data_IF_251837064575
#
_entry.id   IF_251837064575
#
_cell.length_a   1.000
_cell.length_b   1.000
_cell.length_c   1.000
_cell.angle_alpha   90.00
_cell.angle_beta   90.00
_cell.angle_gamma   90.00
#
_symmetry.space_group_name_H-M   'P 1'
#
loop_
_entity.id
_entity.type
_entity.pdbx_description
1 polymer ?
#
# COMPACT_ATOMS: atom_id res chain seq x y z
N UNK A 1 1.60 -45.45 -7.68
CA UNK A 1 2.88 -45.16 -8.51
C UNK A 1 4.21 -45.72 -7.69
N UNK A 2 5.06 -46.12 -8.56
CA UNK A 2 6.03 -46.73 -7.77
C UNK A 2 7.46 -45.82 -6.74
N UNK A 3 7.87 -46.26 -6.61
CA UNK A 3 8.38 -45.58 -5.22
C UNK A 3 9.54 -44.83 -6.23
N UNK A 4 9.87 -45.18 -7.14
CA UNK A 4 11.11 -44.61 -8.06
C UNK A 4 10.39 -43.13 -8.72
N UNK A 5 9.23 -43.51 -8.87
CA UNK A 5 8.48 -42.15 -9.57
C UNK A 5 8.54 -41.14 -8.70
N UNK A 6 8.35 -41.63 -7.34
CA UNK A 6 7.72 -41.00 -6.89
C UNK A 6 8.92 -39.72 -6.10
N UNK A 7 10.00 -40.72 -6.28
CA UNK A 7 11.48 -40.21 -5.99
C UNK A 7 11.89 -39.49 -7.20
N UNK A 8 11.85 -39.42 -8.06
CA UNK A 8 12.27 -38.64 -9.15
C UNK A 8 11.20 -37.29 -9.44
N UNK A 9 9.80 -37.40 -8.69
CA UNK A 9 8.93 -35.90 -8.69
C UNK A 9 9.24 -35.16 -7.99
N UNK A 10 9.78 -36.18 -6.44
CA UNK A 10 10.55 -35.02 -5.32
C UNK A 10 11.70 -33.98 -6.14
N UNK A 11 12.66 -34.77 -6.61
CA UNK A 11 13.84 -34.17 -7.36
C UNK A 11 13.33 -33.13 -8.31
N UNK A 12 12.67 -33.68 -9.06
CA UNK A 12 12.89 -32.59 -10.26
C UNK A 12 11.10 -31.67 -10.48
N UNK A 13 10.68 -32.07 -9.75
CA UNK A 13 9.05 -30.80 -9.80
C UNK A 13 9.25 -30.02 -8.64
N UNK A 14 8.91 -28.72 -8.79
CA UNK A 14 8.62 -27.98 -7.80
C UNK A 14 7.77 -28.32 -6.44
N UNK A 15 7.77 -27.83 -5.40
CA UNK A 15 6.75 -27.56 -4.36
C UNK A 15 5.81 -26.85 -4.56
N UNK A 16 4.25 -27.39 -4.99
CA UNK A 16 3.28 -26.47 -5.23
C UNK A 16 2.41 -26.65 -3.97
N UNK A 17 2.76 -27.36 -3.01
CA UNK A 17 1.95 -27.64 -1.83
C UNK A 17 1.54 -26.30 -0.81
N UNK A 18 0.63 -26.34 -0.69
CA UNK A 18 -0.48 -25.31 0.20
C UNK A 18 0.34 -25.27 1.91
N UNK A 19 0.59 -23.39 1.46
CA UNK A 19 1.44 -22.92 2.74
C UNK A 19 1.01 -23.93 4.36
N UNK A 20 -0.04 -24.23 4.14
CA UNK A 20 -0.91 -24.89 5.66
C UNK A 20 0.08 -26.16 5.47
N UNK A 21 0.28 -26.86 4.71
CA UNK A 21 0.75 -27.99 4.70
C UNK A 21 2.37 -28.18 5.27
N UNK A 22 3.03 -27.61 5.02
CA UNK A 22 4.32 -27.14 5.54
C UNK A 22 4.76 -26.32 6.54
N UNK A 23 4.03 -25.42 7.12
CA UNK A 23 4.20 -24.25 8.29
C UNK A 23 3.88 -25.54 9.05
N UNK A 24 5.03 -24.82 10.14
CA UNK A 24 4.67 -25.68 11.41
C UNK A 24 3.50 -25.09 12.68
N UNK A 25 3.32 -25.57 14.16
CA UNK A 25 2.28 -25.04 14.68
C UNK A 25 2.71 -24.13 15.42
N UNK A 26 4.21 -23.74 15.46
CA UNK A 26 4.75 -22.20 16.03
C UNK A 26 5.10 -21.79 14.92
N UNK A 27 4.81 -21.71 13.60
CA UNK A 27 4.66 -19.73 12.84
C UNK A 27 3.47 -20.03 12.25
N UNK A 28 2.43 -20.93 12.76
CA UNK A 28 0.86 -20.67 12.37
C UNK A 28 0.37 -19.80 13.83
N UNK A 29 1.55 -20.13 15.02
CA UNK A 29 0.79 -18.90 16.22
C UNK A 29 1.54 -17.79 15.46
N UNK A 30 2.39 -17.30 15.47
CA UNK A 30 3.62 -15.80 14.91
C UNK A 30 2.62 -15.92 13.83
N UNK A 31 2.18 -16.41 13.03
CA UNK A 31 1.32 -15.85 11.45
C UNK A 31 0.02 -15.34 12.78
N UNK A 32 -0.78 -15.93 13.03
CA UNK A 32 -1.82 -15.36 13.88
C UNK A 32 -1.55 -13.88 14.82
N UNK A 33 -0.52 -14.15 15.30
CA UNK A 33 0.07 -12.76 16.18
C UNK A 33 0.35 -11.71 15.50
N UNK A 34 1.40 -11.67 13.93
CA UNK A 34 1.39 -10.96 13.21
C UNK A 34 0.36 -10.63 12.47
N UNK A 35 -0.65 -11.04 11.87
CA UNK A 35 -1.79 -11.01 11.36
C UNK A 35 -2.64 -9.68 12.67
N UNK A 36 -3.03 -10.20 13.83
CA UNK A 36 -3.21 -9.19 14.65
C UNK A 36 -2.36 -7.69 14.22
N UNK A 37 -1.54 -7.19 14.66
CA UNK A 37 -0.90 -6.62 14.99
C UNK A 37 -0.76 -5.87 13.32
N UNK A 38 -1.12 -6.09 12.38
CA UNK A 38 -1.11 -5.55 10.59
C UNK A 38 -2.42 -5.61 10.27
N UNK A 39 -3.83 -5.83 11.25
CA UNK A 39 -4.99 -4.98 11.01
C UNK A 39 -4.78 -4.00 11.95
N UNK A 40 -4.52 -3.73 12.74
CA UNK A 40 -4.85 -3.05 13.79
C UNK A 40 -3.80 -1.40 13.10
N UNK A 41 -2.70 -1.54 12.21
CA UNK A 41 -1.76 -0.86 11.40
C UNK A 41 -2.64 -0.30 10.44
N UNK A 42 -3.42 -1.02 9.86
CA UNK A 42 -4.28 -1.06 8.86
C UNK A 42 -5.48 -0.04 8.97
N UNK A 43 -6.05 0.31 10.18
CA UNK A 43 -7.10 0.57 10.93
C UNK A 43 -6.43 1.84 11.03
N UNK A 44 -5.16 2.24 12.21
CA UNK A 44 -4.86 3.20 11.94
C UNK A 44 -4.22 3.75 10.95
N UNK A 45 -4.01 2.96 9.73
CA UNK A 45 -2.97 3.76 8.80
C UNK A 45 -3.98 4.12 7.27
N UNK A 46 -5.06 4.54 7.77
CA UNK A 46 -6.36 4.33 5.88
C UNK A 46 -5.98 5.27 5.01
N UNK A 47 -4.46 6.50 5.63
CA UNK A 47 -4.38 6.76 4.46
C UNK A 47 -2.47 6.94 4.49
N UNK A 48 -2.14 7.70 3.52
CA UNK A 48 -0.75 7.76 3.78
C UNK A 48 -0.04 8.61 4.28
N UNK A 49 -0.38 9.49 4.99
CA UNK A 49 -0.35 10.51 5.87
C UNK A 49 -0.47 9.57 7.94
N UNK A 50 -1.43 8.77 7.51
CA UNK A 50 -1.98 8.01 8.52
C UNK A 50 -0.48 7.37 8.68
N UNK A 51 -0.71 6.77 7.77
CA UNK A 51 0.63 5.16 7.79
C UNK A 51 2.20 5.83 8.02
N UNK A 52 2.60 6.81 7.89
CA UNK A 52 3.56 6.81 8.00
C UNK A 52 3.46 7.26 10.04
N UNK A 53 2.67 8.24 10.12
CA UNK A 53 2.40 8.33 11.37
C UNK A 53 2.34 7.42 12.57
N UNK A 54 1.75 6.17 12.01
CA UNK A 54 1.83 4.76 12.98
C UNK A 54 2.76 4.05 12.91
N UNK A 55 3.91 4.20 11.28
CA UNK A 55 5.22 3.72 11.36
C UNK A 55 6.10 4.77 12.04
N UNK A 56 6.09 5.72 12.07
CA UNK A 56 7.10 6.80 13.02
C UNK A 56 7.07 6.09 14.34
N UNK A 57 5.71 6.47 15.10
CA UNK A 57 5.41 5.84 15.96
C UNK A 57 5.91 4.59 16.57
N UNK A 58 5.31 3.96 15.92
CA UNK A 58 6.56 2.31 16.27
C UNK A 58 7.65 2.40 15.77
N UNK A 59 8.63 2.54 15.29
CA UNK A 59 9.64 2.71 14.69
C UNK A 59 10.67 3.16 16.35
N UNK A 60 10.34 4.92 16.47
CA UNK A 60 11.01 5.46 17.72
C UNK A 60 10.78 4.45 19.18
N UNK A 61 9.28 3.04 19.28
CA UNK A 61 9.47 2.63 20.58
C UNK A 61 10.61 1.45 20.70
N UNK A 62 11.18 1.48 18.71
CA UNK A 62 12.37 0.74 18.31
C UNK A 62 13.76 1.06 18.14
N UNK A 63 13.73 2.73 19.01
CA UNK A 63 14.71 3.11 19.06
C UNK A 63 15.45 3.83 17.68
N UNK A 64 14.69 4.17 16.79
CA UNK A 64 15.02 4.91 15.42
C UNK A 64 14.87 5.98 15.77
N UNK A 65 15.80 6.78 15.34
CA UNK A 65 15.64 8.53 15.47
C UNK A 65 15.55 9.05 14.41
N UNK A 66 15.00 10.25 14.53
CA UNK A 66 15.05 11.21 13.13
C UNK A 66 16.12 11.25 12.66
N UNK A 67 16.30 11.63 11.68
CA UNK A 67 17.70 11.62 11.09
C UNK A 67 18.19 12.83 10.58
N UNK A 68 19.31 12.94 10.90
CA UNK A 68 19.52 14.95 10.79
C UNK A 68 21.13 14.58 9.86
N UNK A 69 21.31 15.34 8.72
CA UNK A 69 22.13 15.74 7.86
C UNK A 69 23.64 15.76 8.60
N UNK A 70 24.26 15.09 8.44
CA UNK A 70 25.56 15.05 9.02
C UNK A 70 26.01 14.60 10.62
N UNK A 71 25.08 13.59 11.04
CA UNK A 71 24.84 12.50 12.00
C UNK A 71 26.12 11.66 11.75
N UNK A 72 26.89 11.52 13.03
CA UNK A 72 27.70 10.44 12.70
C UNK A 72 27.61 9.11 12.91
N UNK A 73 27.00 7.77 11.93
CA UNK A 73 26.60 6.69 11.91
C UNK A 73 26.87 5.36 11.97
N UNK A 74 27.16 4.27 13.20
CA UNK A 74 27.71 3.46 13.30
C UNK A 74 27.16 2.04 13.11
N UNK A 75 27.44 0.73 13.07
CA UNK A 75 26.22 -0.48 13.11
C UNK A 75 25.88 -0.11 14.10
N UNK A 76 24.69 -0.71 13.63
CA UNK A 76 23.19 -0.66 14.61
C UNK A 76 22.57 0.79 15.19
N UNK A 77 23.08 1.56 14.40
CA UNK A 77 22.35 2.88 14.79
C UNK A 77 20.86 2.46 13.65
N UNK A 78 19.91 3.26 14.13
CA UNK A 78 18.38 3.09 13.21
C UNK A 78 18.05 4.47 13.33
N UNK A 79 18.06 4.84 11.73
CA UNK A 79 17.47 6.28 11.37
C UNK A 79 16.03 6.28 10.44
N UNK A 80 15.18 7.32 10.84
CA UNK A 80 14.69 7.31 9.77
C UNK A 80 14.25 9.16 8.86
N UNK A 81 13.96 8.98 8.17
CA UNK A 81 13.42 10.56 7.37
C UNK A 81 12.15 10.61 6.80
N UNK A 82 11.20 11.61 7.63
CA UNK A 82 9.91 11.47 6.74
C UNK A 82 9.45 12.29 5.53
N UNK A 83 9.34 12.09 4.17
CA UNK A 83 8.98 12.73 3.16
C UNK A 83 7.59 13.54 3.27
N UNK A 84 7.86 14.64 4.03
CA UNK A 84 6.67 15.77 4.19
C UNK A 84 5.31 15.01 4.63
N UNK A 85 5.86 14.39 5.69
CA UNK A 85 4.35 13.28 6.20
C UNK A 85 3.83 12.24 5.40
N UNK A 86 4.25 12.07 4.20
CA UNK A 86 3.35 11.31 3.05
C UNK A 86 4.15 9.95 2.63
N UNK A 87 5.43 10.15 2.68
CA UNK A 87 6.34 8.85 2.89
C UNK A 87 7.41 8.63 3.92
N UNK A 88 7.97 7.32 3.89
CA UNK A 88 9.17 7.51 5.17
C UNK A 88 10.11 6.51 4.28
N UNK A 89 11.39 6.75 4.81
CA UNK A 89 12.38 6.39 4.77
C UNK A 89 13.05 5.64 6.03
N UNK A 90 13.52 4.80 6.26
CA UNK A 90 14.02 4.06 7.53
C UNK A 90 15.51 3.57 7.02
N UNK A 91 16.63 3.50 7.65
CA UNK A 91 17.70 2.59 7.63
C UNK A 91 17.93 2.02 8.93
N UNK A 92 18.47 0.82 8.91
CA UNK A 92 19.29 0.09 10.07
C UNK A 92 20.75 -0.18 9.53
N UNK A 93 21.80 1.19 10.23
CA UNK A 93 23.35 0.55 9.53
C UNK A 93 23.86 -0.79 9.54
N UNK A 94 24.70 -1.14 8.80
CA UNK A 94 24.86 -2.27 8.67
C UNK A 94 26.55 -2.91 8.91
N UNK A 95 27.51 -3.64 9.60
CA UNK A 95 28.81 -3.90 9.58
C UNK A 95 29.62 -3.38 8.93
N UNK A 96 29.32 -3.84 7.17
CA UNK A 96 29.80 -3.23 5.97
C UNK A 96 29.95 -2.19 5.59
N UNK A 97 30.58 -1.89 4.80
CA UNK A 97 30.84 0.02 4.10
C UNK A 97 29.53 -0.03 3.12
N UNK A 98 28.47 0.95 3.09
CA UNK A 98 27.77 1.44 2.25
C UNK A 98 28.49 1.16 0.61
N UNK A 99 29.73 1.19 0.19
CA UNK A 99 30.25 0.83 -0.84
C UNK A 99 29.93 -0.60 -1.19
N UNK A 100 29.85 -1.73 -0.66
CA UNK A 100 29.44 -3.11 -0.90
C UNK A 100 28.09 -3.00 -0.66
N UNK A 101 27.21 -1.75 -0.96
CA UNK A 101 25.64 -1.92 -1.30
C UNK A 101 24.94 -2.15 -0.03
N UNK A 102 23.56 -1.81 -0.36
CA UNK A 102 22.01 -2.17 0.88
C UNK A 102 21.27 -3.00 0.57
N UNK A 103 20.83 -3.60 1.17
CA UNK A 103 19.37 -4.25 1.34
C UNK A 103 17.77 -3.42 1.38
N UNK A 104 17.53 -3.05 0.19
CA UNK A 104 16.59 -2.26 -0.07
C UNK A 104 15.23 -3.33 -0.07
N UNK A 105 13.83 -2.85 0.89
CA UNK A 105 12.53 -3.15 0.82
C UNK A 105 11.72 -1.71 0.26
N UNK A 106 11.56 -1.66 -0.67
CA UNK A 106 10.45 -0.36 -1.30
C UNK A 106 8.92 -1.03 -1.63
N UNK A 107 7.87 -0.45 -1.05
CA UNK A 107 6.53 -0.50 -1.28
C UNK A 107 6.05 1.04 -1.08
N UNK A 108 4.51 0.45 -1.35
CA UNK A 108 4.11 1.98 -1.39
C UNK A 108 2.71 2.05 -0.01
N UNK A 109 2.65 3.19 -0.13
CA UNK A 109 1.66 3.41 1.34
C UNK A 109 0.30 3.71 0.97
N UNK A 110 0.41 4.95 -0.32
CA UNK A 110 -1.02 5.33 -0.91
C UNK A 110 -1.87 4.40 -1.74
N UNK A 111 -3.16 4.11 -1.37
CA UNK A 111 -4.37 3.29 -2.00
C UNK A 111 -5.29 4.30 -2.82
N UNK A 112 -5.92 3.74 -3.72
CA UNK A 112 -7.10 3.88 -4.50
C UNK A 112 -8.34 4.40 -3.61
N UNK A 113 -8.73 6.07 -3.84
CA UNK A 113 -9.76 6.53 -2.75
C UNK A 113 -10.56 7.85 -4.07
N UNK A 114 -11.39 8.63 -3.19
CA UNK A 114 -11.74 9.66 -3.72
C UNK A 114 -11.39 11.14 -3.01
N UNK A 115 -10.51 11.77 -3.51
CA UNK A 115 -10.04 12.95 -2.95
C UNK A 115 -11.20 14.24 -3.00
N UNK A 116 -11.38 14.99 -2.42
CA UNK A 116 -12.36 16.16 -2.05
C UNK A 116 -11.76 17.05 -3.33
N UNK A 117 -12.42 17.57 -3.94
CA UNK A 117 -12.09 18.95 -4.88
C UNK A 117 -12.05 19.84 -4.21
N UNK A 118 -10.65 21.01 -4.58
CA UNK A 118 -10.26 22.56 -4.09
C UNK A 118 -11.63 22.90 -3.99
N UNK A 119 -13.02 23.02 -4.45
CA UNK A 119 -14.17 23.97 -3.99
C UNK A 119 -15.18 22.93 -4.00
N UNK A 120 -15.37 21.96 -2.76
CA UNK A 120 -16.10 21.02 -2.74
C UNK A 120 -17.76 21.00 -2.37
N UNK A 121 -17.88 21.82 -1.42
CA UNK A 121 -18.97 21.53 -1.05
C UNK A 121 -20.00 22.86 -1.36
N UNK A 122 -21.66 22.08 -1.56
CA UNK A 122 -22.45 22.89 -2.24
C UNK A 122 -24.04 22.41 -1.47
N UNK A 123 -24.71 22.89 -1.78
CA UNK A 123 -25.94 23.06 -1.63
C UNK A 123 -26.89 22.40 -2.94
N UNK A 124 -27.89 21.61 -2.70
CA UNK A 124 -29.08 21.17 -4.22
C UNK A 124 -29.74 20.57 -3.28
N UNK A 125 -31.28 21.17 -3.30
CA UNK A 125 -32.78 20.59 -3.05
C UNK A 125 -32.49 19.71 -1.43
N UNK A 126 -32.09 20.81 -0.78
CA UNK A 126 -31.59 20.61 0.75
C UNK A 126 -30.94 19.15 1.12
N UNK A 127 -29.83 19.14 0.14
CA UNK A 127 -28.74 18.32 0.31
C UNK A 127 -27.40 18.92 0.47
N UNK A 128 -26.88 18.93 1.34
CA UNK A 128 -25.49 19.05 1.29
C UNK A 128 -24.45 18.07 0.71
N UNK A 129 -23.51 18.40 -0.30
CA UNK A 129 -22.68 17.40 -1.20
C UNK A 129 -21.81 18.23 -0.60
N UNK A 130 -20.25 17.40 -0.79
CA UNK A 130 -18.97 17.46 -1.13
C UNK A 130 -18.44 17.02 -2.46
N UNK A 131 -17.91 17.91 -3.61
CA UNK A 131 -17.72 17.14 -5.24
C UNK A 131 -15.95 16.28 -4.91
N UNK A 132 -16.10 15.49 -5.41
CA UNK A 132 -14.78 14.67 -4.95
C UNK A 132 -14.17 13.91 -6.47
N UNK A 133 -12.78 13.52 -6.48
CA UNK A 133 -12.60 12.92 -7.86
C UNK A 133 -11.64 12.20 -7.53
N UNK A 134 -11.97 10.66 -8.31
CA UNK A 134 -10.78 9.80 -7.75
C UNK A 134 -9.41 9.73 -8.09
N UNK A 135 -8.93 9.22 -7.20
CA UNK A 135 -7.32 8.76 -7.43
C UNK A 135 -6.78 6.89 -7.80
N UNK A 136 -6.06 7.51 -8.58
CA UNK A 136 -5.59 5.30 -8.81
C UNK A 136 -6.47 5.21 -9.51
N UNK A 137 -6.43 3.52 -9.56
CA UNK A 137 -7.86 2.86 -10.81
C UNK A 137 -9.09 2.33 -9.76
N UNK A 138 -9.81 2.97 -10.25
CA UNK A 138 -10.99 2.85 -9.00
C UNK A 138 -12.00 2.10 -10.14
N UNK A 139 -12.83 1.09 -9.81
CA UNK A 139 -13.92 0.63 -10.42
C UNK A 139 -15.32 1.36 -9.45
N UNK A 140 -15.54 2.83 -10.31
CA UNK A 140 -16.76 3.20 -9.82
C UNK A 140 -17.93 2.98 -8.68
N UNK A 141 -18.09 2.29 -9.85
CA UNK A 141 -19.33 1.09 -8.98
C UNK A 141 -19.75 0.41 -7.61
N UNK A 142 -18.44 0.25 -7.10
CA UNK A 142 -17.74 -0.22 -5.78
C UNK A 142 -17.75 0.72 -4.77
N UNK A 143 -17.86 2.02 -5.01
CA UNK A 143 -17.66 3.32 -4.12
C UNK A 143 -18.97 3.71 -3.67
N UNK A 144 -20.37 3.15 -4.88
CA UNK A 144 -21.65 3.79 -3.96
C UNK A 144 -22.25 3.32 -3.28
N UNK A 145 -22.99 3.89 -2.37
CA UNK A 145 -23.73 2.57 -1.40
C UNK A 145 -22.86 2.04 0.08
N UNK A 146 -21.91 2.31 0.19
CA UNK A 146 -21.25 1.89 1.13
C UNK A 146 -20.85 2.91 2.23
N UNK A 147 -20.40 2.92 3.87
CA UNK A 147 -20.57 4.09 4.70
C UNK A 147 -18.43 4.27 4.25
N UNK A 148 -18.77 5.32 4.44
CA UNK A 148 -17.68 6.09 3.87
C UNK A 148 -16.70 7.14 5.08
N UNK A 149 -15.92 7.35 5.33
CA UNK A 149 -15.34 8.34 6.29
C UNK A 149 -14.07 9.36 5.33
N UNK A 150 -13.77 10.50 5.83
CA UNK A 150 -13.58 12.22 5.65
C UNK A 150 -12.02 11.51 6.58
N UNK A 151 -10.64 11.49 5.91
CA UNK A 151 -9.40 11.72 7.00
C UNK A 151 -8.57 13.02 5.60
N UNK A 152 -8.01 13.75 6.58
CA UNK A 152 -6.78 14.27 6.13
C UNK A 152 -6.37 15.63 6.75
N UNK A 153 -5.80 16.49 6.36
CA UNK A 153 -5.13 17.72 6.56
C UNK A 153 -5.82 19.31 6.22
N UNK A 154 -5.82 20.38 6.43
CA UNK A 154 -6.45 21.40 6.00
C UNK A 154 -5.57 22.74 6.72
N UNK A 155 -4.91 23.16 5.95
CA UNK A 155 -3.83 24.45 6.09
C UNK A 155 -5.27 25.34 5.79
N UNK A 156 -4.84 25.80 7.39
CA UNK A 156 -6.40 27.01 7.51
C UNK A 156 -5.55 28.77 6.72
N UNK A 157 -5.82 29.79 6.65
CA UNK A 157 -5.54 30.88 6.36
C UNK A 157 -4.29 31.45 6.92
N UNK A 158 -4.27 31.13 8.56
CA UNK A 158 -2.77 32.04 9.63
C UNK A 158 -1.82 30.71 8.80
N UNK A 159 -2.17 29.86 8.67
CA UNK A 159 -0.77 29.21 8.00
C UNK A 159 -0.98 27.52 9.21
N UNK A 160 -1.98 27.73 10.30
CA UNK A 160 -2.50 26.39 11.00
C UNK A 160 -2.90 25.01 10.24
N UNK A 161 -2.24 24.26 10.89
CA UNK A 161 -2.74 22.60 10.01
C UNK A 161 -3.68 22.23 11.21
N UNK A 162 -4.45 21.54 10.37
CA UNK A 162 -5.68 20.61 11.46
C UNK A 162 -5.78 19.54 10.68
N UNK A 163 -5.83 18.51 11.68
CA UNK A 163 -6.12 17.23 11.55
C UNK A 163 -7.69 17.14 11.15
N UNK A 164 -8.30 16.51 9.83
CA UNK A 164 -9.60 16.44 10.12
C UNK A 164 -9.81 14.46 9.77
N UNK A 165 -11.12 14.02 10.96
CA UNK A 165 -11.45 12.88 11.03
C UNK A 165 -12.75 12.79 11.10
N UNK A 166 -13.32 12.77 9.96
CA UNK A 166 -15.21 12.63 10.16
C UNK A 166 -15.81 11.03 9.76
N UNK A 167 -16.46 10.60 10.77
CA UNK A 167 -16.83 9.03 10.61
C UNK A 167 -16.29 7.92 10.75
N UNK A 168 -15.33 7.97 12.32
CA UNK A 168 -14.44 7.05 12.55
C UNK A 168 -15.32 6.80 13.90
N UNK A 169 -15.37 5.18 14.12
CA UNK A 169 -15.72 4.39 15.58
C UNK A 169 -17.58 4.35 15.60
N UNK A 170 -18.48 5.25 15.98
CA UNK A 170 -19.24 5.22 16.44
C UNK A 170 -20.04 6.79 15.89
N UNK A 171 -18.88 7.71 15.42
CA UNK A 171 -19.30 9.48 14.45
C UNK A 171 -20.57 8.53 13.15
N UNK A 172 -21.42 9.52 12.75
CA UNK A 172 -21.65 9.18 11.67
C UNK A 172 -21.27 8.81 10.37
N UNK A 173 -21.42 8.38 9.85
CA UNK A 173 -20.67 7.96 8.36
C UNK A 173 -21.05 8.54 7.73
N UNK A 174 -20.21 8.68 5.96
CA UNK A 174 -20.63 10.07 5.10
C UNK A 174 -21.23 8.91 4.32
N UNK A 175 -21.91 8.80 2.74
CA UNK A 175 -22.21 8.00 1.49
C UNK A 175 -22.52 8.66 0.57
N UNK A 176 -22.10 7.76 -0.96
CA UNK A 176 -22.16 7.96 -2.14
C UNK A 176 -22.91 7.59 -2.55
N UNK A 177 -24.44 8.24 -2.89
CA UNK A 177 -25.71 7.46 -3.11
C UNK A 177 -25.97 6.79 -4.68
N UNK A 178 -26.75 6.26 -4.79
CA UNK A 178 -27.16 5.48 -5.99
C UNK A 178 -28.45 5.40 -6.79
N UNK A 179 -28.96 5.24 -7.54
CA UNK A 179 -29.78 4.71 -8.48
C UNK A 179 -31.09 3.66 -7.87
N UNK A 180 -32.44 3.95 -7.50
CA UNK A 180 -32.52 2.82 -7.11
C UNK A 180 -32.96 1.59 -8.80
N UNK A 181 -32.99 0.70 -8.30
CA UNK A 181 -33.19 -0.12 -9.70
C UNK A 181 -34.89 0.33 -10.66
N UNK A 182 -35.59 0.59 -10.04
CA UNK A 182 -36.84 1.08 -11.09
C UNK A 182 -37.00 2.71 -11.59
N UNK A 183 -35.61 3.53 -10.94
CA UNK A 183 -34.93 4.37 -11.75
C UNK A 183 -33.67 4.25 -12.75
N UNK A 184 -33.41 3.21 -12.34
CA UNK A 184 -32.11 2.72 -13.35
C UNK A 184 -31.89 2.25 -14.61
N UNK A 185 -33.02 2.01 -15.10
CA UNK A 185 -33.16 1.68 -16.25
C UNK A 185 -32.30 1.90 -17.59
N UNK A 186 -31.77 2.83 -17.86
CA UNK A 186 -30.91 3.84 -18.72
C UNK A 186 -29.53 3.73 -18.18
N UNK A 187 -29.06 3.76 -16.88
CA UNK A 187 -27.88 3.79 -16.36
C UNK A 187 -27.34 2.14 -16.46
N UNK A 188 -28.30 0.98 -16.55
CA UNK A 188 -28.28 -0.46 -16.69
C UNK A 188 -27.76 -0.98 -18.05
N UNK A 189 -28.30 0.38 -19.25
CA UNK A 189 -27.91 -0.12 -20.16
C UNK A 189 -26.62 0.31 -20.73
N UNK A 190 -25.58 0.87 -20.04
CA UNK A 190 -24.08 1.42 -20.14
C UNK A 190 -23.51 0.53 -20.14
N UNK A 191 -22.32 0.87 -20.68
CA UNK A 191 -20.90 0.12 -20.15
C UNK A 191 -20.47 -0.04 -19.15
N UNK A 192 -20.51 -0.99 -17.64
CA UNK A 192 -20.16 -0.76 -16.79
C UNK A 192 -18.99 0.48 -16.35
N UNK A 193 -18.01 0.89 -17.35
CA UNK A 193 -17.07 2.09 -16.75
C UNK A 193 -17.88 3.45 -17.02
N UNK A 194 -19.30 3.39 -17.19
CA UNK A 194 -19.95 5.12 -18.04
C UNK A 194 -20.94 4.74 -16.46
N UNK A 195 -21.51 3.70 -16.51
CA UNK A 195 -22.70 3.50 -15.46
C UNK A 195 -22.43 4.13 -14.33
N UNK A 196 -22.23 4.51 -13.37
CA UNK A 196 -21.39 5.61 -12.45
C UNK A 196 -20.22 6.51 -13.43
N UNK A 197 -20.74 7.97 -13.49
CA UNK A 197 -19.70 8.91 -14.08
C UNK A 197 -19.38 9.83 -12.36
N UNK A 198 -18.27 9.85 -12.99
CA UNK A 198 -16.75 10.02 -11.93
C UNK A 198 -17.41 11.50 -11.38
N UNK A 199 -18.05 12.31 -12.22
CA UNK A 199 -19.01 13.80 -11.56
C UNK A 199 -19.88 13.40 -10.84
N UNK A 200 -20.33 12.11 -10.48
CA UNK A 200 -21.52 11.95 -10.00
C UNK A 200 -21.18 11.47 -8.58
N UNK A 201 -19.83 11.33 -8.40
CA UNK A 201 -19.12 10.48 -6.83
C UNK A 201 -19.17 11.46 -6.02
N UNK A 202 -20.40 12.31 -5.74
CA UNK A 202 -20.35 13.10 -4.48
C UNK A 202 -21.11 12.26 -3.05
N UNK A 203 -19.76 13.12 -2.43
CA UNK A 203 -20.39 12.82 -0.60
C UNK A 203 -21.31 13.50 0.12
N UNK A 204 -22.21 12.78 0.29
CA UNK A 204 -23.33 13.00 0.72
C UNK A 204 -22.92 13.93 2.29
N UNK A 205 -23.21 15.27 2.68
CA UNK A 205 -22.50 15.50 3.98
C UNK A 205 -23.78 15.75 4.91
N UNK A 206 -24.88 16.34 4.54
CA UNK A 206 -26.08 16.64 5.41
C UNK A 206 -27.51 16.82 4.50
N UNK A 207 -28.08 17.03 5.79
CA UNK A 207 -30.04 17.90 5.16
C UNK A 207 -30.48 18.40 6.41
N UNK A 208 -29.34 18.38 7.67
CA UNK A 208 -30.59 19.39 8.23
C UNK A 208 -30.39 21.11 8.28
N UNK A 209 -31.71 21.59 7.77
CA UNK A 209 -31.02 23.06 7.29
C UNK A 209 -30.68 23.62 8.56
N UNK A 210 -30.38 24.79 8.97
CA UNK A 210 -29.94 25.84 9.74
C UNK A 210 -30.88 27.20 9.68
N UNK A 211 -30.65 28.55 10.53
CA UNK A 211 -31.84 29.68 10.30
C UNK A 211 -32.84 29.93 9.76
N UNK A 212 -33.64 30.77 9.26
CA UNK A 212 -34.75 30.68 9.24
C UNK A 212 -34.99 30.51 7.88
N UNK A 213 -36.62 29.78 7.58
CA UNK A 213 -36.86 29.45 6.04
C UNK A 213 -36.66 30.18 4.84
N UNK A 214 -36.27 31.42 5.28
CA UNK A 214 -36.29 32.32 3.75
C UNK A 214 -34.82 32.68 3.75
N UNK A 215 -34.05 32.39 4.70
CA UNK A 215 -32.35 31.79 4.32
C UNK A 215 -32.27 30.85 3.20
N UNK A 216 -31.10 31.17 1.79
CA UNK A 216 -30.42 30.21 1.49
C UNK A 216 -29.18 29.24 2.08
N UNK A 217 -28.74 28.14 1.16
CA UNK A 217 -27.81 27.72 1.54
C UNK A 217 -27.97 26.74 3.01
N UNK A 218 -28.92 26.78 3.51
CA UNK A 218 -28.71 26.26 5.09
C UNK A 218 -28.56 25.20 5.88
N UNK A 219 -28.49 23.93 4.69
CA UNK A 219 -27.54 23.21 5.25
C UNK A 219 -26.49 22.74 4.97
N UNK A 220 -25.56 23.79 4.04
CA UNK A 220 -24.94 23.74 3.32
C UNK A 220 -23.86 24.79 5.08
N UNK A 221 -24.68 25.74 5.01
CA UNK A 221 -24.26 26.51 6.56
C UNK A 221 -24.05 25.56 7.39
N UNK A 222 -24.94 24.56 7.65
CA UNK A 222 -25.45 24.30 9.11
C UNK A 222 -23.92 22.85 9.08
N UNK A 223 -23.37 22.35 7.63
CA UNK A 223 -21.78 21.57 7.68
C UNK A 223 -21.11 22.66 8.23
N UNK A 224 -21.27 23.49 7.51
CA UNK A 224 -19.80 24.25 7.58
C UNK A 224 -19.99 24.96 8.89
N UNK A 225 -20.87 24.86 9.76
CA UNK A 225 -20.85 25.29 10.81
C UNK A 225 -20.42 24.47 12.12
N UNK A 226 -20.71 22.85 11.74
CA UNK A 226 -20.12 21.92 12.28
C UNK A 226 -18.85 21.51 11.83
N UNK A 227 -18.03 21.86 10.63
CA UNK A 227 -16.47 21.89 10.40
C UNK A 227 -16.34 22.73 11.15
N UNK A 228 -16.38 23.98 11.24
CA UNK A 228 -16.03 25.81 12.01
C UNK A 228 -15.77 25.14 13.88
N UNK A 229 -17.13 24.50 14.22
CA UNK A 229 -17.43 24.27 15.85
C UNK A 229 -16.29 23.28 16.02
N UNK A 230 -15.76 22.03 15.11
CA UNK A 230 -15.01 20.90 15.53
C UNK A 230 -13.78 21.23 15.41
N UNK A 231 -13.48 22.14 13.86
CA UNK A 231 -11.83 22.16 13.47
C UNK A 231 -11.32 23.99 13.08
N UNK A 232 -12.73 24.74 13.63
CA UNK A 232 -12.08 25.86 13.34
C UNK A 232 -12.09 26.28 11.65
N UNK A 233 -12.29 25.40 10.75
CA UNK A 233 -12.32 25.82 9.38
C UNK A 233 -13.78 26.38 8.89
N UNK A 234 -13.21 27.23 7.94
CA UNK A 234 -14.30 28.22 6.84
C UNK A 234 -14.16 27.20 5.90
N UNK A 235 -14.98 27.69 4.71
CA UNK A 235 -15.13 27.00 3.44
C UNK A 235 -13.97 27.57 2.30
N UNK A 236 -13.41 28.50 2.97
CA UNK A 236 -12.06 29.19 2.00
C UNK A 236 -11.21 28.35 2.58
N UNK A 237 -10.47 27.91 3.82
CA UNK A 237 -9.64 26.71 4.09
C UNK A 237 -9.98 25.73 3.38
N UNK A 238 -11.10 25.34 2.94
CA UNK A 238 -10.84 23.79 2.11
C UNK A 238 -9.91 23.72 0.81
N UNK A 239 -10.08 25.04 0.24
CA UNK A 239 -8.79 25.08 -0.97
C UNK A 239 -7.49 24.62 -0.98
N UNK A 240 -7.15 25.10 0.31
CA UNK A 240 -5.83 24.25 1.15
C UNK A 240 -5.62 23.13 1.86
N UNK A 241 -6.74 22.16 1.22
CA UNK A 241 -7.06 20.86 2.04
C UNK A 241 -6.44 19.80 1.27
N UNK A 242 -6.28 18.73 1.92
CA UNK A 242 -6.00 17.41 1.55
C UNK A 242 -7.15 16.81 2.75
N UNK A 243 -8.01 15.97 1.68
CA UNK A 243 -9.36 15.43 2.50
C UNK A 243 -9.17 14.27 1.58
N UNK A 244 -9.43 13.27 1.85
CA UNK A 244 -10.09 11.77 1.26
C UNK A 244 -11.11 10.88 2.12
N UNK A 245 -11.62 10.88 1.14
CA UNK A 245 -12.53 10.01 1.29
C UNK A 245 -12.37 8.38 1.38
N UNK A 246 -12.29 7.71 2.26
CA UNK A 246 -11.92 6.08 2.53
C UNK A 246 -13.05 5.10 3.35
N UNK A 247 -12.94 3.97 2.84
CA UNK A 247 -13.73 3.11 3.72
C UNK A 247 -13.93 3.24 4.88
N UNK A 248 -15.36 3.09 5.36
CA UNK A 248 -15.02 3.14 6.99
C UNK A 248 -15.03 1.73 7.88
N UNK A 249 -15.38 0.49 6.48
CA UNK A 249 -15.22 -0.70 7.47
C UNK A 249 -13.58 -0.64 8.16
N UNK A 250 -13.71 -1.11 9.37
CA UNK A 250 -12.32 -1.72 9.64
C UNK A 250 -11.72 -3.15 9.09
N UNK A 251 -10.36 -3.24 9.20
CA UNK A 251 -9.96 -4.84 9.13
C UNK A 251 -10.65 -5.43 9.72
N UNK A 252 -10.47 -7.06 8.97
CA UNK A 252 -11.26 -8.41 9.58
C UNK A 252 -11.45 -9.50 9.32
N UNK A 253 -11.35 -10.53 9.96
CA UNK A 253 -11.04 -12.15 9.38
C UNK A 253 -12.61 -12.13 8.19
N UNK A 254 -12.07 -13.26 7.32
CA UNK A 254 -12.73 -13.53 6.19
C UNK A 254 -12.56 -14.66 6.33
N UNK A 255 -13.79 -15.45 5.69
CA UNK A 255 -13.99 -17.02 5.76
C UNK A 255 -14.08 -17.86 6.78
N UNK A 256 -15.03 -18.83 6.93
CA UNK A 256 -15.57 -19.32 8.13
C UNK A 256 -14.76 -19.60 9.03
N UNK A 257 -13.41 -20.03 8.66
CA UNK A 257 -12.28 -20.22 9.21
C UNK A 257 -11.59 -19.65 9.74
N UNK A 258 -11.84 -18.00 9.50
CA UNK A 258 -11.07 -16.91 9.59
C UNK A 258 -9.37 -16.51 9.22
N UNK A 259 -9.39 -17.77 8.03
CA UNK A 259 -7.86 -17.17 7.34
C UNK A 259 -7.77 -16.61 6.62
N UNK A 260 -8.08 -15.41 6.35
CA UNK A 260 -8.15 -14.31 5.66
C UNK A 260 -8.45 -13.15 6.15
N UNK A 261 -7.75 -12.14 5.50
CA UNK A 261 -8.17 -10.35 6.09
C UNK A 261 -9.15 -9.79 4.87
N UNK A 262 -9.98 -9.19 5.39
CA UNK A 262 -10.71 -8.36 4.41
C UNK A 262 -10.14 -6.96 5.15
N UNK A 263 -9.79 -6.27 4.00
CA UNK A 263 -9.91 -4.34 4.67
C UNK A 263 -9.74 -3.66 2.95
N UNK A 264 -9.71 -2.56 3.78
CA UNK A 264 -9.12 -1.40 2.55
C UNK A 264 -7.68 -0.73 2.80
N UNK A 265 -7.16 -0.81 1.23
CA UNK A 265 -6.01 -1.18 1.23
C UNK A 265 -4.94 -1.98 1.55
N UNK A 266 -5.01 -2.96 0.88
CA UNK A 266 -3.81 -4.09 1.37
C UNK A 266 -2.88 -3.82 -0.17
N UNK A 267 -3.86 -3.38 -0.71
CA UNK A 267 -2.83 -2.84 -2.15
C UNK A 267 -2.33 -1.41 -1.67
N UNK A 268 -0.94 -1.06 -1.02
CA UNK A 268 0.32 -2.16 -0.94
C UNK A 268 0.72 -1.47 0.43
N UNK A 269 -0.68 -1.52 0.86
CA UNK A 269 -0.01 -1.48 2.63
C UNK A 269 0.46 -2.69 3.54
N UNK A 270 0.10 -3.89 2.85
CA UNK A 270 0.24 -5.36 2.69
C UNK A 270 1.95 -5.76 3.08
N UNK A 271 2.53 -5.24 1.85
CA UNK A 271 3.85 -5.40 1.59
C UNK A 271 4.66 -4.21 2.39
N UNK A 272 4.13 -3.14 2.46
CA UNK A 272 4.34 -2.13 3.39
C UNK A 272 4.61 -2.38 4.43
N UNK A 273 3.64 -3.00 5.61
CA UNK A 273 3.60 -3.07 6.84
C UNK A 273 4.99 -4.30 6.92
N UNK A 274 4.85 -5.38 5.97
CA UNK A 274 5.93 -6.77 6.13
C UNK A 274 7.50 -6.05 6.38
N UNK A 275 7.44 -5.35 5.59
CA UNK A 275 9.12 -4.31 4.80
C UNK A 275 9.27 -3.53 6.50
N UNK A 276 8.51 -2.87 6.43
CA UNK A 276 8.56 -2.10 8.02
C UNK A 276 8.91 -3.04 8.79
N UNK A 277 7.54 -3.60 9.28
CA UNK A 277 8.29 -4.49 10.57
C UNK A 277 9.27 -5.73 10.27
N UNK A 278 8.96 -6.22 9.52
CA UNK A 278 10.38 -7.42 9.45
C UNK A 278 12.31 -5.99 9.94
N UNK A 279 12.34 -4.75 9.24
CA UNK A 279 13.33 -4.13 9.55
C UNK A 279 13.19 -3.47 10.82
N UNK A 280 11.85 -3.41 11.55
CA UNK A 280 11.71 -3.42 13.03
C UNK A 280 12.05 -4.48 13.63
N UNK A 281 12.43 -5.59 13.53
CA UNK A 281 12.88 -6.83 14.14
C UNK A 281 14.18 -7.21 13.60
N UNK A 282 15.32 -6.32 13.36
CA UNK A 282 16.67 -7.02 12.95
C UNK A 282 17.27 -5.94 13.56
N UNK A 283 18.60 -6.85 14.19
CA UNK A 283 18.81 -5.13 15.26
C UNK A 283 20.39 -5.08 14.06
N UNK A 284 21.23 -5.63 13.82
CA UNK A 284 22.56 -5.03 13.20
C UNK A 284 22.93 -6.04 11.89
N UNK A 285 22.44 -5.74 10.77
CA UNK A 285 22.89 -6.47 9.59
C UNK A 285 24.01 -6.29 9.38
N UNK A 286 24.82 -7.33 8.29
CA UNK A 286 25.76 -7.20 8.09
C UNK A 286 25.62 -5.86 6.66
N UNK A 287 24.64 -5.94 5.66
CA UNK A 287 25.02 -4.66 4.51
C UNK A 287 23.49 -3.72 5.23
N UNK A 288 23.58 -2.25 5.34
CA UNK A 288 22.84 -1.50 5.72
C UNK A 288 21.55 -2.20 5.09
N UNK A 289 20.53 -2.46 6.04
CA UNK A 289 19.03 -2.57 5.65
C UNK A 289 18.54 -0.65 5.83
N UNK A 290 17.59 -0.82 4.71
CA UNK A 290 16.69 0.51 4.20
C UNK A 290 15.36 0.06 3.60
N UNK A 291 14.32 0.17 4.26
CA UNK A 291 12.83 0.50 4.13
C UNK A 291 12.35 1.72 3.52
N UNK A 292 11.78 1.62 2.16
CA UNK A 292 10.98 2.69 1.28
C UNK A 292 9.66 2.40 1.76
N UNK A 293 9.04 3.59 2.44
CA UNK A 293 7.09 3.16 2.27
C UNK A 293 7.34 4.79 1.59
N UNK A 294 6.36 4.54 0.03
CA UNK A 294 6.74 5.47 -0.94
C UNK A 294 4.79 6.30 -1.23
N UNK A 295 4.64 7.34 -1.41
CA UNK A 295 3.39 8.10 -1.99
C UNK A 295 3.37 7.93 -3.46
N UNK A 296 1.88 8.26 -4.29
CA UNK A 296 1.41 8.49 -5.18
C UNK A 296 2.27 7.39 -6.00
N UNK A 297 2.15 5.93 -5.56
CA UNK A 297 2.41 4.55 -6.56
C UNK A 297 1.38 4.68 -7.82
N UNK A 298 -0.35 5.03 -7.06
CA UNK A 298 -1.12 4.73 -7.61
C UNK A 298 -1.85 5.48 -8.84
N UNK A 299 -1.05 6.64 -8.75
CA UNK A 299 -0.64 7.95 -9.75
C UNK A 299 0.55 8.07 -10.60
N UNK A 300 1.13 6.84 -10.58
CA UNK A 300 2.52 6.83 -11.41
C UNK A 300 3.69 7.40 -10.97
N UNK A 301 3.60 7.62 -9.23
CA UNK A 301 4.88 7.61 -8.86
C UNK A 301 5.70 9.26 -8.76
N UNK A 302 4.86 10.14 -9.55
CA UNK A 302 4.92 11.45 -9.87
C UNK A 302 5.00 12.39 -9.00
N UNK A 303 5.87 13.93 -8.62
CA UNK A 303 5.49 14.51 -7.62
C UNK A 303 6.44 14.48 -6.62
N UNK A 304 6.22 15.54 -5.58
CA UNK A 304 7.68 15.22 -4.39
C UNK A 304 7.54 14.56 -3.73
N UNK A 305 6.60 13.56 -3.52
CA UNK A 305 6.44 12.48 -2.40
C UNK A 305 6.17 11.46 -3.11
N UNK A 306 6.15 11.21 -4.40
CA UNK A 306 6.94 9.63 -5.14
C UNK A 306 8.17 9.59 -5.74
N UNK A 307 8.43 8.45 -5.64
CA UNK A 307 9.30 7.57 -5.84
C UNK A 307 10.29 8.06 -7.60
N UNK A 308 9.86 9.08 -7.69
CA UNK A 308 10.30 9.74 -9.45
C UNK A 308 10.62 10.76 -8.75
N UNK A 309 10.64 11.73 -7.92
CA UNK A 309 11.41 12.56 -6.88
C UNK A 309 12.67 12.36 -6.62
N UNK A 310 13.78 13.46 -6.23
CA UNK A 310 15.04 12.98 -5.20
C UNK A 310 14.66 12.61 -4.25
N UNK A 311 13.80 12.73 -3.37
CA UNK A 311 13.80 12.79 -1.76
C UNK A 311 14.37 10.75 -1.39
N UNK A 312 14.45 10.14 -1.45
CA UNK A 312 15.15 8.75 -1.80
C UNK A 312 16.72 8.99 -2.30
N UNK A 313 17.12 9.28 -3.26
CA UNK A 313 18.43 10.10 -3.54
C UNK A 313 19.10 11.14 -2.77
N UNK A 314 18.56 11.81 -2.21
CA UNK A 314 18.37 12.73 -0.99
C UNK A 314 18.98 11.93 0.37
N UNK A 315 18.04 11.10 0.69
CA UNK A 315 18.76 9.96 2.11
C UNK A 315 19.17 9.57 1.87
N UNK A 316 19.72 8.56 0.50
CA UNK A 316 21.07 7.45 0.37
C UNK A 316 22.45 8.70 0.43
N UNK A 317 22.18 9.14 -0.52
CA UNK A 317 23.19 10.46 -0.90
C UNK A 317 23.90 10.56 0.67
N UNK A 318 22.94 11.14 1.67
CA UNK A 318 23.29 11.62 2.89
C UNK A 318 23.96 10.32 3.92
N UNK A 319 23.54 9.26 3.44
CA UNK A 319 23.79 8.33 4.46
C UNK A 319 25.40 7.51 3.59
N UNK A 320 25.78 7.97 2.77
CA UNK A 320 26.71 7.59 1.73
C UNK A 320 27.62 8.44 2.33
N UNK A 321 27.54 9.65 2.76
CA UNK A 321 28.91 11.23 2.62
C UNK A 321 28.62 10.66 4.79
N UNK A 322 28.10 10.39 4.96
CA UNK A 322 28.38 9.60 6.37
C UNK A 322 29.40 8.83 6.60
N UNK A 323 30.08 7.93 5.78
CA UNK A 323 31.20 7.08 5.36
C UNK A 323 32.14 7.39 4.29
N UNK A 324 31.86 8.85 3.49
CA UNK A 324 32.62 8.84 2.16
C UNK A 324 32.43 7.92 1.09
N UNK A 325 31.47 7.48 0.92
CA UNK A 325 30.93 6.65 -0.02
C UNK A 325 30.29 7.31 -1.44
N UNK A 326 30.81 7.41 -2.43
CA UNK A 326 29.82 7.93 -3.91
C UNK A 326 28.50 6.95 -3.91
N UNK A 327 27.31 7.81 -3.68
CA UNK A 327 26.13 7.35 -4.00
C UNK A 327 26.45 6.26 -5.48
N UNK A 328 26.65 6.03 -6.37
CA UNK A 328 26.93 5.28 -7.90
C UNK A 328 27.40 4.34 -6.77
N UNK A 329 28.35 3.96 -6.24
CA UNK A 329 29.13 2.68 -5.40
C UNK A 329 28.20 2.00 -4.99
N UNK A 330 27.22 2.42 -3.88
CA UNK A 330 26.19 1.98 -3.28
C UNK A 330 25.14 1.55 -4.05
N UNK A 331 25.03 2.23 -4.81
CA UNK A 331 23.92 1.57 -5.66
C UNK A 331 23.79 0.53 -6.64
N UNK A 332 25.05 0.61 -7.73
CA UNK A 332 25.57 -0.41 -8.29
C UNK A 332 25.58 -1.74 -7.56
N UNK A 333 26.04 -1.41 -6.51
CA UNK A 333 26.29 -2.65 -5.52
C UNK A 333 24.86 -3.03 -4.22
N UNK A 334 24.03 -2.22 -4.42
CA UNK A 334 22.77 -2.46 -3.89
C UNK A 334 21.65 -3.67 -4.41
N UNK A 335 20.58 -4.02 -3.60
CA UNK A 335 19.65 -4.95 -4.06
C UNK A 335 18.13 -4.21 -3.77
N UNK A 336 17.83 -4.51 -4.44
CA UNK A 336 16.01 -3.84 -3.92
C UNK A 336 14.96 -5.22 -4.29
N UNK A 337 13.93 -5.50 -2.89
CA UNK A 337 12.83 -6.30 -3.33
C UNK A 337 11.84 -4.93 -3.59
N UNK A 338 11.36 -4.78 -4.87
CA UNK A 338 9.96 -4.29 -5.07
C UNK A 338 8.88 -4.72 -4.10
N UNK A 339 8.57 -4.18 -3.20
CA UNK A 339 7.28 -5.24 -2.25
C UNK A 339 6.11 -4.41 -2.84
N UNK A 340 5.32 -5.34 -3.94
CA UNK A 340 3.93 -4.64 -4.20
C UNK A 340 3.12 -5.67 -4.58
N UNK A 341 1.74 -5.92 -4.25
CA UNK A 341 1.02 -6.89 -4.07
C UNK A 341 0.74 -7.28 -5.67
N UNK A 342 0.19 -8.32 -5.67
CA UNK A 342 0.04 -9.38 -6.89
C UNK A 342 -1.13 -9.61 -6.73
N UNK A 343 -2.10 -9.75 -7.98
CA UNK A 343 -3.55 -10.27 -8.02
C UNK A 343 -3.49 -12.08 -8.30
N UNK A 344 -4.23 -12.08 -7.00
CA UNK A 344 -4.32 -13.69 -6.16
C UNK A 344 -5.73 -14.30 -8.03
N UNK A 345 -5.15 -15.26 -8.00
CA UNK A 345 -6.19 -15.99 -9.03
C UNK A 345 -7.58 -16.39 -8.58
N UNK A 346 -8.32 -15.58 -8.71
CA UNK A 346 -10.09 -15.68 -8.60
C UNK A 346 -10.70 -17.08 -9.51
N UNK A 347 -10.99 -17.77 -9.16
CA UNK A 347 -11.83 -18.73 -10.29
C UNK A 347 -13.56 -18.23 -10.63
N UNK A 348 -13.37 -17.31 -10.24
CA UNK A 348 -15.07 -16.46 -10.54
C UNK A 348 -14.78 -15.88 -11.49
N UNK A 349 -13.55 -15.56 -12.06
CA UNK A 349 -12.60 -14.77 -13.17
C UNK A 349 -11.31 -15.55 -14.13
N UNK A 350 -11.69 -16.68 -13.78
CA UNK A 350 -10.35 -17.91 -14.48
C UNK A 350 -9.77 -17.00 -15.94
N UNK A 351 -10.52 -16.50 -16.99
CA UNK A 351 -10.26 -16.20 -18.20
C UNK A 351 -9.71 -15.45 -18.18
N UNK A 352 -9.51 -14.55 -17.63
CA UNK A 352 -8.21 -13.29 -17.32
C UNK A 352 -6.96 -13.79 -16.68
N UNK A 353 -6.57 -15.02 -16.16
CA UNK A 353 -5.76 -15.78 -15.72
C UNK A 353 -5.19 -16.54 -16.84
N UNK A 354 -3.47 -16.59 -16.84
CA UNK A 354 -2.51 -17.87 -16.99
C UNK A 354 -2.32 -18.60 -15.67
N UNK A 355 -3.24 -19.62 -16.03
CA UNK A 355 -2.90 -21.06 -14.69
C UNK A 355 -1.56 -20.96 -14.19
N UNK A 356 -0.60 -21.62 -14.97
CA UNK A 356 0.97 -21.69 -14.77
C UNK A 356 1.59 -20.77 -14.04
N UNK A 357 1.46 -19.41 -14.29
CA UNK A 357 2.35 -18.10 -13.76
C UNK A 357 1.05 -16.93 -12.96
N UNK A 358 -0.17 -17.84 -12.79
CA UNK A 358 -0.92 -16.83 -11.66
C UNK A 358 -0.18 -17.37 -10.46
N UNK A 359 -0.69 -16.27 -9.44
CA UNK A 359 -0.61 -16.42 -7.98
C UNK A 359 -1.67 -17.05 -7.48
N UNK A 360 -1.55 -18.10 -6.24
CA UNK A 360 -2.50 -18.80 -5.50
C UNK A 360 -2.39 -18.37 -4.08
N UNK A 361 -3.51 -18.04 -3.43
CA UNK A 361 -3.67 -17.72 -2.19
C UNK A 361 -3.19 -18.90 -1.52
N UNK A 362 -2.40 -18.76 0.38
CA UNK A 362 -1.91 -19.66 0.63
C UNK A 362 -0.43 -20.32 -0.14
N UNK A 363 0.39 -19.93 -1.57
CA UNK A 363 1.04 -20.16 -1.86
C UNK A 363 2.62 -19.59 -1.36
N UNK A 364 1.92 -18.71 -0.27
CA UNK A 364 3.12 -17.56 -0.20
C UNK A 364 3.50 -16.28 -0.97
N UNK A 365 4.74 -15.67 -0.91
CA UNK A 365 5.05 -14.56 -1.83
C UNK A 365 5.17 -15.04 -3.43
N UNK A 366 4.14 -14.12 -3.88
CA UNK A 366 4.35 -14.21 -5.61
C UNK A 366 5.34 -13.27 -6.04
N UNK A 367 6.38 -14.11 -6.66
CA UNK A 367 7.86 -13.43 -7.72
C UNK A 367 7.20 -13.05 -8.76
N UNK A 368 7.38 -11.34 -9.13
CA UNK A 368 7.24 -11.42 -10.65
C UNK A 368 8.33 -10.74 -11.01
N UNK A 369 8.93 -11.57 -11.81
CA UNK A 369 9.93 -11.30 -12.26
C UNK A 369 9.76 -10.01 -13.54
N UNK A 370 8.63 -9.81 -14.18
CA UNK A 370 8.65 -8.44 -14.68
C UNK A 370 6.89 -8.11 -14.19
N UNK A 371 6.46 -6.73 -14.69
CA UNK A 371 5.26 -6.83 -14.29
C UNK A 371 4.21 -6.02 -15.58
N UNK A 372 5.11 -5.20 -16.60
CA UNK A 372 4.70 -4.10 -17.46
C UNK A 372 3.32 -4.61 -18.33
N UNK A 373 2.59 -4.15 -18.68
CA UNK A 373 1.65 -4.49 -20.05
C UNK A 373 1.94 -4.86 -20.97
N UNK A 374 1.42 -5.28 -21.98
CA UNK A 374 1.66 -6.33 -23.21
C UNK A 374 2.64 -6.60 -23.24
N UNK A 375 3.74 -6.19 -23.98
CA UNK A 375 5.22 -6.78 -24.31
C UNK A 375 6.36 -6.32 -23.29
N UNK A 376 5.60 -6.38 -22.53
CA UNK A 376 6.26 -6.03 -20.81
C UNK A 376 6.76 -4.47 -20.92
N UNK A 377 5.95 -3.40 -21.33
CA UNK A 377 6.12 -2.02 -21.19
C UNK A 377 6.04 -1.37 -19.84
N UNK A 378 6.79 -0.47 -19.54
CA UNK A 378 6.76 -0.05 -17.78
C UNK A 378 7.42 -0.97 -17.36
N UNK A 379 8.17 -2.13 -17.68
CA UNK A 379 8.37 -2.78 -16.32
C UNK A 379 9.91 -2.68 -15.80
N UNK A 380 10.40 -3.35 -15.30
CA UNK A 380 12.04 -4.12 -14.82
C UNK A 380 12.04 -5.24 -14.94
N UNK A 381 11.90 -5.91 -15.93
CA UNK A 381 12.12 -7.41 -16.17
C UNK A 381 13.39 -7.55 -15.96
N UNK A 382 13.52 -8.28 -14.72
CA UNK A 382 15.17 -8.88 -13.50
C UNK A 382 15.33 -9.51 -14.66
N UNK A 383 16.88 -9.75 -14.27
CA UNK A 383 17.97 -10.89 -14.66
C UNK A 383 17.67 -11.67 -14.14
N UNK A 384 18.40 -12.85 -14.47
CA UNK A 384 18.32 -14.44 -14.02
C UNK A 384 18.92 -14.11 -13.19
N UNK A 385 19.85 -13.55 -12.80
CA UNK A 385 20.66 -13.83 -11.83
C UNK A 385 20.23 -12.97 -10.35
N UNK A 386 19.23 -11.91 -10.56
CA UNK A 386 18.43 -11.07 -9.67
C UNK A 386 17.68 -12.20 -9.24
N UNK A 387 16.74 -12.92 -10.20
CA UNK A 387 16.26 -13.86 -9.61
C UNK A 387 16.47 -14.94 -8.91
N UNK A 388 17.87 -15.38 -9.30
CA UNK A 388 18.40 -16.60 -9.25
C UNK A 388 19.12 -16.47 -7.33
N UNK A 389 19.35 -15.50 -6.88
CA UNK A 389 19.88 -14.19 -5.46
C UNK A 389 18.34 -14.80 -4.94
N UNK A 390 17.47 -13.63 -5.17
CA UNK A 390 15.92 -13.78 -4.33
C UNK A 390 15.53 -15.54 -4.00
N UNK A 391 15.78 -16.22 -5.06
CA UNK A 391 15.14 -17.74 -4.50
C UNK A 391 16.34 -18.74 -3.49
N UNK A 392 17.54 -18.29 -3.56
CA UNK A 392 18.18 -18.38 -2.72
C UNK A 392 18.10 -18.08 -1.24
N UNK A 393 17.84 -16.87 -1.23
CA UNK A 393 17.42 -16.15 -0.07
C UNK A 393 16.22 -16.84 0.61
N UNK A 394 14.84 -16.74 -0.09
CA UNK A 394 14.27 -17.63 0.47
C UNK A 394 14.30 -18.63 0.45
N UNK A 395 14.46 -19.85 -0.04
CA UNK A 395 14.63 -21.25 0.29
C UNK A 395 15.80 -21.33 1.34
N UNK A 396 17.03 -20.66 1.52
CA UNK A 396 17.38 -20.88 3.06
C UNK A 396 16.78 -20.62 4.00
N UNK A 397 15.96 -19.37 4.04
CA UNK A 397 15.02 -18.96 5.18
C UNK A 397 14.17 -19.72 5.39
N UNK A 398 13.49 -20.92 4.58
CA UNK A 398 12.23 -21.53 4.27
C UNK A 398 11.46 -20.83 4.34
N UNK A 399 11.38 -19.73 3.16
CA UNK A 399 9.93 -19.19 3.13
C UNK A 399 9.15 -19.39 2.01
N UNK A 400 7.81 -19.26 2.78
CA UNK A 400 7.16 -20.02 1.03
C UNK A 400 6.60 -19.54 -0.28
N UNK A 401 7.32 -18.99 -1.41
CA UNK A 401 7.04 -18.36 -2.78
C UNK A 401 6.45 -18.99 -3.68
N UNK A 402 6.13 -19.05 -4.61
CA UNK A 402 5.60 -18.70 -6.08
C UNK A 402 5.80 -17.81 -6.79
N UNK A 403 6.24 -18.62 -8.02
CA UNK A 403 5.74 -17.39 -9.40
C UNK A 403 4.78 -16.67 -10.27
N UNK A 404 4.57 -15.66 -10.26
CA UNK A 404 3.36 -14.94 -10.96
C UNK A 404 3.45 -13.85 -11.87
N UNK A 405 2.33 -13.68 -12.90
CA UNK A 405 2.18 -12.79 -13.78
C UNK A 405 1.14 -11.56 -12.99
N UNK A 406 0.66 -10.95 -13.07
CA UNK A 406 -0.24 -10.15 -13.08
C UNK A 406 -1.33 -9.89 -14.19
N UNK A 407 -2.20 -11.16 -14.57
CA UNK A 407 -3.25 -11.60 -15.65
C UNK A 407 -2.49 -12.12 -16.26
N UNK A 408 -3.04 -12.21 -17.44
CA UNK A 408 -2.42 -13.73 -18.89
C UNK A 408 -2.29 -12.01 -19.75
N UNK A 409 -1.39 -12.63 -20.65
CA UNK A 409 -0.62 -11.60 -21.93
C UNK A 409 -1.64 -11.00 -22.42
N UNK A 410 -2.02 -9.37 -22.99
CA UNK A 410 -2.78 -8.72 -23.50
C UNK A 410 -3.96 -8.44 -22.55
N UNK A 411 -4.09 -9.05 -21.44
CA UNK A 411 -5.49 -8.46 -20.23
C UNK A 411 -4.75 -7.88 -19.08
N UNK A 412 -3.83 -8.48 -18.54
CA UNK A 412 -3.16 -7.52 -17.41
C UNK A 412 -1.84 -7.03 -17.79
N UNK A 413 -1.36 -6.32 -16.41
CA UNK A 413 -0.08 -5.68 -16.65
C UNK A 413 -0.14 -4.16 -16.03
N UNK A 414 0.81 -4.01 -14.85
CA UNK A 414 1.06 -2.48 -14.57
C UNK A 414 2.25 -2.07 -14.10
N UNK A 415 2.58 -1.30 -14.10
CA UNK A 415 4.17 -0.36 -13.32
C UNK A 415 4.03 -0.47 -12.14
N UNK A 416 5.14 -0.56 -11.37
CA UNK A 416 5.83 -0.82 -10.04
C UNK A 416 6.79 0.19 -9.64
N UNK A 417 7.04 0.13 -8.07
CA UNK A 417 7.96 1.33 -7.81
C UNK A 417 9.61 0.92 -8.30
N UNK A 418 9.73 -0.78 -8.65
CA UNK A 418 10.52 -1.69 -9.44
C UNK A 418 11.03 -0.42 -10.18
N UNK A 419 10.38 0.19 -11.32
CA UNK A 419 11.13 0.74 -12.71
C UNK A 419 12.08 1.89 -12.07
N UNK A 420 11.53 2.10 -10.74
CA UNK A 420 12.65 3.67 -10.48
C UNK A 420 13.72 3.37 -9.75
N UNK A 421 13.55 2.38 -8.66
CA UNK A 421 14.59 1.55 -8.38
C UNK A 421 15.63 0.87 -9.45
N UNK A 422 15.39 0.05 -10.08
CA UNK A 422 16.26 -0.48 -11.09
C UNK A 422 17.24 1.05 -12.35
N UNK A 423 16.62 1.97 -12.56
CA UNK A 423 16.92 3.15 -13.34
C UNK A 423 17.69 3.91 -12.95
N UNK A 424 18.10 3.59 -11.05
CA UNK A 424 19.15 4.25 -10.56
C UNK A 424 20.42 3.12 -10.63
N UNK A 425 20.60 2.41 -11.31
CA UNK A 425 21.10 0.86 -11.06
C UNK A 425 21.46 0.76 -10.39
N UNK A 426 20.24 -0.04 -9.63
CA UNK A 426 20.11 -0.86 -8.19
C UNK A 426 19.82 -2.53 -8.58
N UNK A 427 19.98 -3.35 -8.46
CA UNK A 427 19.56 -4.78 -9.20
C UNK A 427 18.29 -4.93 -8.58
N UNK A 428 16.81 -5.17 -8.94
CA UNK A 428 15.95 -4.89 -8.61
C UNK A 428 15.02 -6.26 -8.97
N UNK A 429 14.21 -6.54 -7.93
CA UNK A 429 12.96 -7.29 -8.63
C UNK A 429 11.35 -7.40 -7.79
N UNK A 430 10.32 -7.37 -8.27
CA UNK A 430 9.15 -7.42 -7.70
C UNK A 430 8.38 -8.50 -7.10
N UNK A 431 7.94 -8.56 -5.83
CA UNK A 431 7.60 -9.56 -5.08
C UNK A 431 6.73 -9.36 -4.29
N UNK A 432 5.27 -9.96 -3.98
CA UNK A 432 4.38 -9.55 -3.16
C UNK A 432 3.12 -10.49 -2.41
N UNK A 433 2.23 -9.74 -1.97
CA UNK A 433 0.81 -10.46 -1.46
C UNK A 433 -0.07 -10.78 -2.36
N UNK A 434 -0.75 -11.89 -3.03
CA UNK A 434 -1.51 -12.37 -3.50
C UNK A 434 -2.81 -11.65 -2.61
N UNK A 435 -3.39 -10.72 -3.95
CA UNK A 435 -4.44 -9.99 -3.33
C UNK A 435 -5.56 -10.57 -4.55
N UNK A 436 -6.72 -10.73 -3.73
CA UNK A 436 -8.39 -11.09 -3.87
C UNK A 436 -8.80 -9.25 -3.92
N UNK A 437 -9.88 -8.97 -5.36
CA UNK A 437 -10.49 -7.68 -5.51
C UNK A 437 -9.89 -6.60 -5.21
N UNK A 438 -8.18 -6.75 -5.75
CA UNK A 438 -7.16 -5.53 -5.73
C UNK A 438 -7.81 -4.50 -6.05
N UNK A 439 -7.64 -2.71 -5.28
CA UNK A 439 -8.19 -2.19 -5.96
C UNK A 439 -9.40 -1.52 -5.32
N UNK A 440 -10.01 -2.63 -4.87
CA UNK A 440 -11.66 -2.74 -4.47
C UNK A 440 -12.12 -1.48 -3.08
N UNK A 441 -12.78 -0.95 -2.44
CA UNK A 441 -13.01 -0.67 -0.98
C UNK A 441 -12.42 -1.32 -0.40
N UNK A 442 -12.83 -3.00 -0.63
CA UNK A 442 -12.63 -3.89 0.41
C UNK A 442 -11.97 -5.27 0.21
N UNK A 443 -10.53 -5.52 0.02
CA UNK A 443 -9.77 -6.43 -0.82
C UNK A 443 -9.26 -7.05 0.16
N UNK A 444 -9.22 -8.60 -0.21
CA UNK A 444 -8.88 -10.09 0.55
C UNK A 444 -7.64 -10.39 0.50
N UNK A 445 -6.61 -10.76 1.22
CA UNK A 445 -5.71 -11.36 1.43
C UNK A 445 -5.89 -12.73 2.43
N UNK A 446 -4.38 -13.91 2.20
CA UNK A 446 -4.28 -14.57 3.09
C UNK A 446 -3.53 -14.38 3.99
N UNK A 447 -3.29 -14.76 5.35
CA UNK A 447 -2.82 -14.62 6.80
C UNK A 447 -1.45 -14.84 6.27
N UNK A 448 -1.32 -16.54 5.74
CA UNK A 448 -0.57 -16.96 5.91
C UNK A 448 0.82 -16.21 4.72
N UNK A 449 0.34 -15.88 3.42
CA UNK A 449 0.57 -14.98 2.27
C UNK A 449 0.66 -13.51 2.74
N UNK A 450 0.06 -12.82 4.32
CA UNK A 450 1.07 -11.76 4.66
C UNK A 450 1.94 -12.17 5.70
N UNK A 451 2.06 -12.92 6.27
CA UNK A 451 3.08 -13.58 7.53
C UNK A 451 4.24 -13.87 6.57
N UNK A 452 4.42 -14.73 5.18
CA UNK A 452 5.98 -14.97 4.51
C UNK A 452 6.02 -13.95 4.03
N UNK A 453 5.77 -12.73 3.42
CA UNK A 453 6.38 -11.86 2.84
C UNK A 453 6.74 -10.71 4.09
N UNK A 454 5.97 -11.03 5.15
CA UNK A 454 7.40 -10.48 6.45
C UNK A 454 8.85 -11.37 6.35
N UNK A 455 8.69 -12.83 6.28
CA UNK A 455 9.60 -13.57 6.68
C UNK A 455 10.62 -13.58 5.35
N UNK A 456 9.92 -13.15 4.25
CA UNK A 456 10.75 -13.22 3.15
C UNK A 456 11.38 -11.54 3.10
N UNK A 457 11.05 -10.28 3.87
CA UNK A 457 11.73 -9.16 3.61
C UNK A 457 13.00 -9.34 4.81
N UNK A 458 12.27 -9.98 5.58
CA UNK A 458 13.65 -10.33 6.74
C UNK A 458 14.93 -10.86 6.51
N UNK A 459 14.33 -11.98 5.86
CA UNK A 459 15.73 -12.78 4.88
C UNK A 459 16.48 -11.81 4.39
N UNK A 460 15.61 -11.31 3.37
CA UNK A 460 16.25 -10.18 2.80
C UNK A 460 17.63 -9.31 3.25
N UNK A 461 16.73 -8.50 3.74
CA UNK A 461 17.69 -7.78 4.92
C UNK A 461 18.94 -8.62 6.01
N UNK A 462 18.62 -9.68 5.99
CA UNK A 462 20.11 -10.33 6.98
C UNK A 462 20.53 -11.13 6.15
N UNK A 463 20.18 -11.06 4.47
CA UNK A 463 21.20 -11.41 3.43
C UNK A 463 22.38 -10.99 3.49
N UNK A 464 23.83 -11.51 2.59
CA UNK A 464 25.38 -11.29 2.61
C UNK A 464 24.92 -11.50 1.29
#
# INVERSE_FOLDING_TARGET
>A
MSEEMKALKEQLLRDDRNGYDVLSDADLAEMEQYCVDYKRFLDEGKTERLSVRAAIARAEEKGFLPYRRGMALKAGDKVYTSNRGKGLMLAVIGKESLAEGVQITAAHIDSPRLDLKPNPLYEDSSLAYCKTHYYGGVRKYQWVTIPLQLRGVVVKKDGSVVDVCIGEGSEPKLVITDLLPHLGGEQSKKPLGEAIPGETLNLLMGSRPMGDSDDTDRVKMQVLKRLYDKYGITESDLMSAELETVPAADATDIGIDGSLIGAYGHDDRVCGYAAFKALLDIETPEKTAVCVLADKEEIGSMGITGMQSAAFDTFMQDLCESQNVALRVCYENAFCLSADVTAAYDPNFAEVYEKRNAAYINGGVGICKYTGARGKSGSSDANAETVGYVRQVLDKAGVRWQICELGKVDEGGGGTVAQYMANRNIATLDAGVPVLSMHAPFEVVAKLDCYEMYRACKALYQAH
#
